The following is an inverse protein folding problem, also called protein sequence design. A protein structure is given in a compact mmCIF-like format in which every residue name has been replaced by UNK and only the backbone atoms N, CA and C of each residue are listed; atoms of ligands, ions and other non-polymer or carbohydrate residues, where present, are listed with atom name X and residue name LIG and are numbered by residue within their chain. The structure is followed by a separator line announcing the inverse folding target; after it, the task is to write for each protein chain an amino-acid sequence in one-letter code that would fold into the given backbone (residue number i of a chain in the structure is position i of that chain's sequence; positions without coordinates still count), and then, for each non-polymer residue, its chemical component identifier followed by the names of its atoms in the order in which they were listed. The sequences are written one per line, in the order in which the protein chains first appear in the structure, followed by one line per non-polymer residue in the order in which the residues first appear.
data_IF_001465920964
#
_entry.id   IF_001465920964
#
_cell.length_a   1.000
_cell.length_b   1.000
_cell.length_c   1.000
_cell.angle_alpha   90.00
_cell.angle_beta   90.00
_cell.angle_gamma   90.00
#
_symmetry.space_group_name_H-M   'P 1'
#
loop_
_entity.id
_entity.type
_entity.pdbx_description
1 polymer ?
#
# COMPACT_ATOMS: atom_id res chain seq x y z
N UNK A 1 16.94 13.92 -64.41
CA UNK A 1 18.21 14.33 -65.10
C UNK A 1 19.25 14.92 -64.56
N UNK A 2 19.01 15.23 -62.92
CA UNK A 2 20.06 16.25 -62.21
C UNK A 2 20.48 15.14 -60.93
N UNK A 3 20.92 13.99 -60.91
CA UNK A 3 21.11 13.47 -59.97
C UNK A 3 22.57 12.58 -60.28
N UNK A 4 22.94 12.62 -61.71
CA UNK A 4 24.14 11.69 -62.11
C UNK A 4 25.63 12.48 -62.68
N UNK A 5 25.37 13.47 -62.14
CA UNK A 5 26.85 14.46 -62.73
C UNK A 5 27.58 14.92 -61.57
N UNK A 6 27.29 15.15 -60.10
CA UNK A 6 27.64 15.50 -59.22
C UNK A 6 28.76 14.48 -58.55
N UNK A 7 28.78 13.17 -59.12
CA UNK A 7 29.25 11.82 -58.59
C UNK A 7 30.61 11.62 -59.56
N UNK A 8 30.41 12.59 -60.94
CA UNK A 8 31.92 12.37 -61.89
C UNK A 8 32.96 13.39 -61.30
N UNK A 9 32.70 14.34 -60.68
CA UNK A 9 33.81 16.18 -60.88
C UNK A 9 34.26 15.27 -59.64
N UNK A 10 34.04 14.94 -58.21
CA UNK A 10 34.70 14.61 -57.84
C UNK A 10 35.75 12.80 -57.67
N UNK A 11 35.15 12.06 -58.48
CA UNK A 11 36.36 11.19 -58.99
C UNK A 11 37.24 11.49 -60.08
N UNK A 12 37.21 12.82 -60.42
CA UNK A 12 38.52 13.11 -61.63
C UNK A 12 39.54 14.20 -61.26
N UNK A 13 39.50 14.63 -59.47
CA UNK A 13 40.31 15.66 -59.39
C UNK A 13 40.97 14.75 -58.34
N UNK A 14 41.21 13.71 -58.26
CA UNK A 14 41.88 12.50 -57.28
C UNK A 14 43.05 11.36 -57.74
N UNK A 15 42.96 11.45 -59.14
CA UNK A 15 44.02 10.76 -60.41
C UNK A 15 44.67 11.58 -60.68
N UNK A 16 45.08 12.92 -60.27
CA UNK A 16 46.40 13.80 -60.39
C UNK A 16 46.97 14.05 -59.84
N UNK A 17 48.27 13.30 -59.20
CA UNK A 17 49.34 13.30 -58.14
C UNK A 17 49.23 13.04 -56.83
N UNK A 18 49.61 11.82 -56.57
CA UNK A 18 50.43 11.51 -55.45
C UNK A 18 51.30 9.89 -55.94
N UNK A 19 51.85 9.98 -57.17
CA UNK A 19 52.70 9.12 -57.23
C UNK A 19 54.38 9.89 -56.26
N UNK A 20 54.28 9.62 -55.30
CA UNK A 20 55.94 9.70 -54.88
C UNK A 20 56.47 8.08 -54.83
N UNK A 21 57.79 8.80 -56.40
CA UNK A 21 58.21 7.65 -56.72
C UNK A 21 59.58 7.38 -55.57
N UNK A 22 59.85 5.60 -55.92
CA UNK A 22 61.33 5.45 -55.30
C UNK A 22 62.07 5.74 -56.95
N UNK A 23 63.02 6.75 -56.83
CA UNK A 23 64.54 6.49 -57.13
C UNK A 23 64.47 6.71 -58.55
N UNK A 24 65.28 8.09 -59.24
CA UNK A 24 66.50 8.43 -59.89
C UNK A 24 66.18 7.76 -61.79
N UNK A 25 66.05 8.89 -62.26
CA UNK A 25 66.95 9.41 -63.36
C UNK A 25 67.22 10.81 -63.96
N UNK A 26 68.41 11.24 -64.27
CA UNK A 26 68.41 12.52 -64.33
C UNK A 26 68.04 13.69 -66.12
N UNK A 27 67.59 14.88 -66.15
CA UNK A 27 67.24 15.30 -66.43
C UNK A 27 66.50 16.77 -66.09
N UNK A 28 67.44 17.94 -66.55
CA UNK A 28 66.82 19.37 -65.95
C UNK A 28 66.02 19.81 -66.84
N UNK A 29 64.68 20.30 -66.58
CA UNK A 29 63.69 21.41 -67.09
C UNK A 29 62.19 21.23 -67.15
N UNK A 30 61.78 20.53 -66.03
CA UNK A 30 60.25 20.45 -66.03
C UNK A 30 60.18 21.36 -64.55
N UNK A 31 59.24 22.68 -64.68
CA UNK A 31 59.06 23.34 -63.36
C UNK A 31 57.53 23.25 -63.83
N UNK A 32 57.15 22.51 -62.47
CA UNK A 32 55.62 22.19 -62.11
C UNK A 32 55.05 23.50 -62.10
N UNK A 33 53.92 23.74 -63.10
CA UNK A 33 52.86 24.67 -62.18
C UNK A 33 51.88 24.44 -61.67
N UNK A 34 51.90 25.43 -60.40
CA UNK A 34 50.75 25.02 -59.42
C UNK A 34 50.04 25.66 -59.64
N UNK A 35 48.55 25.19 -60.26
CA UNK A 35 47.52 26.23 -60.04
C UNK A 35 46.52 26.01 -59.25
N UNK A 36 46.32 27.19 -58.47
CA UNK A 36 45.87 27.21 -57.38
C UNK A 36 44.10 27.42 -57.62
N UNK A 37 43.11 27.07 -56.83
CA UNK A 37 41.83 27.51 -56.84
C UNK A 37 41.40 27.86 -55.75
N UNK A 38 40.64 28.64 -55.94
CA UNK A 38 40.35 29.26 -54.31
C UNK A 38 38.64 28.50 -54.27
N UNK A 39 39.02 27.37 -52.98
CA UNK A 39 37.85 26.89 -52.48
C UNK A 39 37.29 27.97 -51.53
N UNK A 40 35.94 28.96 -52.29
CA UNK A 40 35.08 29.81 -51.88
C UNK A 40 34.83 29.78 -50.48
N UNK A 41 34.38 30.55 -49.58
CA UNK A 41 34.47 30.53 -48.50
C UNK A 41 33.31 29.75 -47.73
N UNK A 42 32.48 29.62 -48.44
CA UNK A 42 31.42 28.78 -48.05
C UNK A 42 31.63 27.11 -47.89
N UNK A 43 32.34 26.39 -48.71
CA UNK A 43 33.07 25.46 -48.94
C UNK A 43 34.03 25.03 -47.80
N UNK A 44 34.76 26.02 -47.32
CA UNK A 44 35.70 26.00 -46.23
C UNK A 44 34.98 25.62 -44.85
N UNK A 45 34.09 26.50 -44.73
CA UNK A 45 32.63 26.65 -43.09
C UNK A 45 32.19 25.13 -43.41
N UNK A 46 31.98 24.60 -44.98
CA UNK A 46 31.23 23.67 -44.89
C UNK A 46 31.93 22.13 -44.31
N UNK A 47 33.32 22.17 -44.25
CA UNK A 47 34.41 21.55 -44.28
C UNK A 47 34.46 21.87 -42.95
N UNK A 48 34.59 22.38 -42.01
CA UNK A 48 34.48 23.13 -40.56
C UNK A 48 33.31 22.23 -39.89
N UNK A 49 32.66 22.94 -40.12
CA UNK A 49 31.04 22.04 -39.74
C UNK A 49 31.15 20.56 -39.64
N UNK A 50 31.45 19.81 -40.74
CA UNK A 50 32.01 18.54 -40.62
C UNK A 50 32.46 18.25 -39.96
N UNK A 51 33.73 18.70 -39.13
CA UNK A 51 34.79 18.09 -38.35
C UNK A 51 34.12 18.35 -37.01
N UNK A 52 33.65 19.27 -37.56
CA UNK A 52 32.85 19.71 -36.01
C UNK A 52 31.81 18.42 -35.55
N UNK A 53 30.89 18.16 -36.69
CA UNK A 53 29.63 17.17 -36.36
C UNK A 53 30.49 15.70 -36.06
N UNK A 54 31.70 15.39 -36.40
CA UNK A 54 32.63 13.95 -36.46
C UNK A 54 33.13 14.12 -34.92
N UNK A 55 33.77 15.53 -34.23
CA UNK A 55 34.04 15.23 -33.54
C UNK A 55 33.06 15.09 -31.89
N UNK A 56 31.91 16.02 -32.33
CA UNK A 56 30.66 15.45 -31.61
C UNK A 56 30.33 14.21 -31.25
N UNK A 57 29.89 13.36 -32.48
CA UNK A 57 30.00 11.88 -32.84
C UNK A 57 30.77 11.22 -31.61
N UNK A 58 31.78 11.61 -32.27
CA UNK A 58 33.12 10.58 -30.91
C UNK A 58 32.37 10.80 -29.53
N UNK A 59 32.93 12.37 -29.39
CA UNK A 59 32.35 12.44 -27.80
C UNK A 59 30.79 11.88 -27.20
N UNK A 60 29.88 11.72 -28.05
CA UNK A 60 28.93 10.90 -27.54
C UNK A 60 29.27 9.27 -27.66
N UNK A 61 29.64 8.83 -28.41
CA UNK A 61 30.29 7.12 -28.52
C UNK A 61 31.21 7.19 -27.48
N UNK A 62 31.77 7.97 -26.73
CA UNK A 62 32.47 7.59 -25.67
C UNK A 62 32.11 7.61 -24.60
N UNK A 63 30.92 8.83 -24.40
CA UNK A 63 29.86 8.87 -23.46
C UNK A 63 29.00 7.48 -23.33
N UNK A 64 28.38 7.36 -24.41
CA UNK A 64 27.93 5.84 -24.55
C UNK A 64 28.50 5.18 -24.28
N UNK A 65 29.87 4.63 -24.20
CA UNK A 65 29.97 3.75 -23.77
C UNK A 65 30.61 3.42 -22.45
N UNK A 66 31.11 4.73 -22.00
CA UNK A 66 31.23 5.21 -20.01
C UNK A 66 29.99 4.59 -19.62
N UNK A 67 28.68 4.92 -20.05
CA UNK A 67 27.34 4.41 -19.52
C UNK A 67 27.32 3.37 -19.43
N UNK A 68 27.64 2.68 -20.53
CA UNK A 68 27.47 1.00 -20.38
C UNK A 68 28.44 0.08 -19.99
N UNK A 69 29.49 0.75 -19.62
CA UNK A 69 30.41 0.12 -18.05
C UNK A 69 29.52 0.14 -17.13
N UNK A 70 28.80 1.24 -16.85
CA UNK A 70 28.88 1.78 -15.40
C UNK A 70 27.14 0.67 -15.28
N UNK A 71 26.31 0.78 -16.79
CA UNK A 71 25.27 -0.30 -16.52
C UNK A 71 25.56 -1.58 -15.93
N UNK A 72 26.61 -2.28 -16.63
CA UNK A 72 27.44 -3.65 -16.53
C UNK A 72 27.62 -3.54 -14.92
N UNK A 73 28.58 -2.67 -14.45
CA UNK A 73 29.05 -2.42 -13.03
C UNK A 73 27.88 -2.31 -11.85
N UNK A 74 26.73 -1.80 -12.11
CA UNK A 74 25.10 -1.81 -11.55
C UNK A 74 24.43 -3.01 -11.79
N UNK A 75 24.55 -3.90 -12.51
CA UNK A 75 24.01 -5.66 -12.25
C UNK A 75 25.10 -6.27 -12.02
N UNK A 76 26.22 -6.39 -11.84
CA UNK A 76 27.07 -6.83 -10.89
C UNK A 76 26.57 -6.70 -9.30
N UNK A 77 26.71 -5.51 -9.22
CA UNK A 77 26.77 -5.08 -8.00
C UNK A 77 25.40 -5.81 -7.04
N UNK A 78 24.18 -5.62 -8.61
CA UNK A 78 22.86 -5.94 -7.64
C UNK A 78 22.96 -7.56 -7.63
N UNK A 79 23.61 -8.11 -8.86
CA UNK A 79 23.62 -9.73 -8.37
C UNK A 79 24.31 -10.03 -7.09
N UNK A 80 25.61 -9.41 -6.90
CA UNK A 80 25.91 -9.65 -5.48
C UNK A 80 25.06 -9.85 -4.00
N UNK A 81 24.01 -8.46 -4.11
CA UNK A 81 23.62 -8.20 -3.68
C UNK A 81 22.22 -9.01 -2.97
N UNK A 82 21.61 -9.89 -4.16
CA UNK A 82 20.92 -10.57 -4.40
C UNK A 82 20.85 -11.86 -3.68
N UNK A 83 22.15 -11.90 -3.96
CA UNK A 83 23.23 -13.25 -3.27
C UNK A 83 23.16 -13.49 -2.06
N UNK A 84 23.44 -12.39 -1.39
CA UNK A 84 23.80 -11.57 0.25
C UNK A 84 22.73 -12.18 0.79
N UNK A 85 21.22 -11.61 0.11
CA UNK A 85 19.86 -11.66 0.90
C UNK A 85 19.22 -12.90 0.89
N UNK A 86 19.73 -14.15 -0.17
CA UNK A 86 19.33 -15.34 -0.31
C UNK A 86 20.04 -15.64 0.74
N UNK A 87 21.01 -15.65 0.96
CA UNK A 87 21.96 -16.23 2.20
C UNK A 87 21.31 -15.82 3.68
N UNK A 88 21.19 -14.73 4.20
CA UNK A 88 20.58 -14.24 4.87
C UNK A 88 19.37 -14.67 5.31
N UNK A 89 18.37 -14.83 4.41
CA UNK A 89 17.26 -15.75 4.12
C UNK A 89 17.29 -17.04 4.62
N UNK A 90 18.24 -17.56 4.18
CA UNK A 90 18.33 -19.13 4.91
C UNK A 90 18.86 -19.36 6.14
N UNK A 91 19.69 -18.20 6.91
CA UNK A 91 20.31 -18.23 7.91
C UNK A 91 18.85 -17.58 9.11
N UNK A 92 18.20 -17.16 8.44
CA UNK A 92 16.38 -16.55 9.20
C UNK A 92 16.36 -17.68 9.38
N UNK A 93 15.99 -18.45 8.24
CA UNK A 93 14.71 -19.71 8.46
C UNK A 93 15.46 -20.49 9.34
N UNK A 94 16.87 -20.96 9.45
CA UNK A 94 17.62 -22.03 10.71
C UNK A 94 17.17 -21.57 12.40
N UNK A 95 17.48 -20.05 12.16
CA UNK A 95 17.22 -19.55 13.27
C UNK A 95 15.37 -19.69 13.62
N UNK A 96 14.55 -19.51 12.83
CA UNK A 96 13.47 -19.26 13.02
C UNK A 96 13.15 -21.24 13.48
N UNK A 97 13.65 -21.78 12.53
CA UNK A 97 13.39 -23.44 12.77
C UNK A 97 14.27 -23.91 14.61
N UNK A 98 15.65 -23.22 15.18
CA UNK A 98 15.68 -23.60 16.11
C UNK A 98 14.89 -22.95 16.97
N UNK A 99 14.43 -21.67 16.98
CA UNK A 99 13.39 -21.02 18.05
C UNK A 99 12.41 -22.23 18.21
N UNK A 100 11.74 -22.35 17.04
CA UNK A 100 10.44 -23.04 17.17
C UNK A 100 10.35 -24.64 17.61
N UNK A 101 11.57 -25.47 17.65
CA UNK A 101 11.95 -26.50 18.30
C UNK A 101 11.49 -26.25 19.52
N UNK A 102 12.90 -25.09 19.90
CA UNK A 102 12.99 -25.20 21.44
C UNK A 102 11.74 -24.42 22.22
N UNK A 103 11.12 -23.65 21.60
CA UNK A 103 9.38 -23.15 21.94
C UNK A 103 8.56 -24.60 21.80
N UNK A 104 8.70 -25.51 21.49
CA UNK A 104 7.87 -26.77 21.29
C UNK A 104 8.51 -27.54 22.41
N UNK A 105 9.52 -27.73 22.77
CA UNK A 105 10.36 -28.81 24.09
C UNK A 105 10.01 -28.00 24.98
N UNK A 106 9.63 -26.70 25.69
CA UNK A 106 9.16 -26.32 26.44
C UNK A 106 7.60 -26.01 26.88
N UNK A 107 7.02 -26.02 25.73
CA UNK A 107 5.30 -26.45 26.39
C UNK A 107 5.22 -27.96 26.01
N UNK A 108 6.03 -28.70 25.55
CA UNK A 108 5.79 -30.08 26.16
C UNK A 108 5.98 -30.58 27.20
N UNK A 109 6.79 -29.54 28.03
CA UNK A 109 7.62 -29.59 28.91
C UNK A 109 6.58 -29.24 30.63
N UNK A 110 6.37 -27.94 29.66
CA UNK A 110 4.63 -27.07 30.71
C UNK A 110 3.46 -28.25 30.80
N UNK A 111 2.99 -28.47 29.57
CA UNK A 111 1.77 -29.38 29.61
C UNK A 111 1.98 -30.42 30.18
N UNK A 112 2.89 -31.32 30.36
CA UNK A 112 3.52 -32.76 31.34
C UNK A 112 3.00 -32.07 32.63
N UNK A 113 3.86 -31.01 33.24
CA UNK A 113 3.60 -30.61 34.57
C UNK A 113 2.12 -29.95 34.64
N UNK A 114 1.60 -29.33 33.60
CA UNK A 114 0.16 -28.96 34.06
C UNK A 114 -0.46 -30.17 33.73
N UNK A 115 -0.90 -30.84 33.43
CA UNK A 115 -1.13 -32.89 33.35
C UNK A 115 -0.92 -32.76 34.87
N UNK A 116 0.24 -33.64 35.55
CA UNK A 116 0.45 -33.73 36.77
C UNK A 116 0.01 -33.00 38.24
N UNK A 117 -0.06 -31.30 37.62
CA UNK A 117 -0.79 -30.33 38.44
C UNK A 117 -2.03 -30.75 39.04
N UNK A 118 -3.04 -31.07 37.93
CA UNK A 118 -4.00 -31.29 37.45
C UNK A 118 -4.47 -32.64 38.18
N UNK A 119 -3.94 -33.26 37.83
CA UNK A 119 -4.13 -34.92 38.70
C UNK A 119 -4.23 -34.89 40.07
N UNK A 120 -3.04 -34.24 40.49
CA UNK A 120 -3.07 -33.57 41.80
C UNK A 120 -3.69 -32.57 42.21
N UNK A 121 -4.94 -31.95 41.78
CA UNK A 121 -5.77 -31.23 42.02
C UNK A 121 -6.97 -31.60 42.40
N UNK A 122 -7.44 -32.88 41.47
CA UNK A 122 -8.94 -33.84 41.43
C UNK A 122 -8.69 -34.56 42.63
N UNK A 123 -7.72 -34.80 43.08
CA UNK A 123 -7.78 -35.57 44.73
C UNK A 123 -7.99 -34.48 45.95
N UNK A 124 -7.55 -33.52 45.41
CA UNK A 124 -8.15 -32.68 47.05
C UNK A 124 -9.49 -31.96 46.25
N UNK A 125 -10.57 -32.98 47.40
CA UNK A 125 -12.16 -32.64 47.44
C UNK A 125 -12.22 -31.26 48.55
N UNK A 126 -12.09 -30.41 48.23
CA UNK A 126 -12.75 -28.63 48.33
C UNK A 126 -13.68 -28.18 47.83
N UNK A 127 -14.85 -28.79 48.46
CA UNK A 127 -16.48 -28.16 48.08
C UNK A 127 -15.81 -26.44 48.80
N UNK A 128 -15.29 -25.28 47.50
CA UNK A 128 -15.60 -24.25 47.76
C UNK A 128 -16.73 -23.48 47.51
N UNK A 129 -17.89 -22.58 48.19
CA UNK A 129 -18.82 -22.04 47.19
C UNK A 129 -18.08 -20.85 46.41
N UNK A 130 -19.02 -21.02 45.71
CA UNK A 130 -18.50 -19.49 44.68
C UNK A 130 -18.98 -18.18 45.25
N UNK A 131 -17.75 -17.61 45.78
CA UNK A 131 -17.95 -16.05 45.97
C UNK A 131 -16.55 -15.82 45.17
N UNK A 132 -16.80 -14.81 44.49
CA UNK A 132 -16.43 -13.48 43.47
C UNK A 132 -14.33 -13.32 43.94
N UNK A 133 -13.89 -12.50 42.96
CA UNK A 133 -13.81 -11.26 43.30
C UNK A 133 -13.69 -10.43 42.29
N UNK A 134 -13.91 -8.96 42.42
CA UNK A 134 -13.88 -7.85 41.13
C UNK A 134 -12.73 -7.51 40.84
N UNK A 135 -12.24 -7.64 39.86
CA UNK A 135 -11.07 -6.52 39.33
C UNK A 135 -11.46 -4.94 39.45
N UNK A 136 -10.70 -4.25 40.49
CA UNK A 136 -10.44 -2.78 40.14
C UNK A 136 -9.39 -2.55 38.93
N UNK A 137 -8.95 -1.71 38.58
CA UNK A 137 -8.32 -1.49 37.35
C UNK A 137 -7.07 -1.97 37.51
N UNK A 138 -6.43 -2.64 36.52
CA UNK A 138 -5.25 -3.75 37.00
C UNK A 138 -3.88 -3.25 36.38
N UNK A 139 -3.69 -2.49 36.19
CA UNK A 139 -1.71 -1.79 36.19
C UNK A 139 -2.03 -0.20 35.49
N UNK A 140 -0.92 0.31 36.10
CA UNK A 140 -0.25 1.25 36.26
C UNK A 140 -0.12 1.52 34.44
N UNK A 141 0.02 0.27 34.07
CA UNK A 141 -0.20 0.40 32.12
C UNK A 141 -1.33 1.03 31.73
N UNK A 142 -2.33 0.70 32.17
CA UNK A 142 -3.76 1.24 31.15
C UNK A 142 -3.68 3.12 31.65
N UNK A 143 -3.18 3.38 32.52
CA UNK A 143 -2.96 5.08 32.29
C UNK A 143 -2.17 5.66 31.22
N UNK A 144 -1.80 4.53 30.67
CA UNK A 144 -0.95 5.53 29.37
C UNK A 144 -1.46 5.51 27.93
N UNK A 145 -2.70 4.16 27.99
CA UNK A 145 -3.60 4.04 27.03
C UNK A 145 -4.42 5.07 26.60
N UNK A 146 -4.07 5.40 24.97
CA UNK A 146 -4.87 6.18 24.51
C UNK A 146 -6.37 5.49 24.46
N UNK A 147 -7.41 6.48 24.75
CA UNK A 147 -8.87 6.29 24.50
C UNK A 147 -9.08 4.90 23.66
N UNK A 148 -8.69 5.21 22.41
CA UNK A 148 -8.74 4.04 21.60
C UNK A 148 -8.37 2.74 21.90
N UNK A 149 -6.78 2.55 22.39
CA UNK A 149 -6.60 1.60 22.74
C UNK A 149 -7.47 0.81 24.16
N UNK A 150 -7.70 1.61 24.96
CA UNK A 150 -8.53 1.22 26.10
C UNK A 150 -10.27 0.61 25.38
N UNK A 151 -10.30 1.51 24.37
CA UNK A 151 -11.90 1.15 24.03
C UNK A 151 -11.70 -0.65 23.48
N UNK A 152 -10.69 -0.78 22.96
CA UNK A 152 -10.07 -1.75 21.79
C UNK A 152 -10.12 -2.71 23.30
N UNK A 153 -9.13 -2.57 24.34
CA UNK A 153 -8.97 -3.73 25.07
C UNK A 153 -9.92 -3.90 26.00
N UNK A 154 -10.84 -2.95 26.30
CA UNK A 154 -12.53 -3.45 26.84
C UNK A 154 -13.17 -4.02 26.22
N UNK A 155 -13.82 -3.77 24.64
CA UNK A 155 -14.39 -4.71 24.19
C UNK A 155 -14.15 -5.95 24.03
N UNK A 156 -12.67 -6.19 24.16
CA UNK A 156 -12.20 -7.52 23.72
C UNK A 156 -12.61 -8.32 25.20
N UNK A 157 -12.15 -7.48 26.56
CA UNK A 157 -12.90 -8.37 27.85
C UNK A 157 -14.45 -8.72 27.55
N UNK A 158 -15.22 -7.72 27.06
CA UNK A 158 -16.84 -7.98 26.81
C UNK A 158 -17.00 -9.05 26.20
N UNK A 159 -16.21 -9.70 25.26
CA UNK A 159 -16.39 -10.58 24.71
C UNK A 159 -15.79 -12.23 25.13
N UNK A 160 -14.83 -12.00 25.74
CA UNK A 160 -14.38 -12.80 26.35
C UNK A 160 -15.79 -13.19 27.57
N UNK A 161 -16.07 -12.53 28.23
CA UNK A 161 -17.15 -12.72 29.18
C UNK A 161 -18.44 -13.21 29.08
N UNK A 162 -18.56 -12.39 27.54
CA UNK A 162 -20.29 -12.99 26.87
C UNK A 162 -19.99 -14.04 25.87
N UNK A 163 -19.55 -14.42 25.54
CA UNK A 163 -18.83 -15.24 24.51
C UNK A 163 -17.74 -15.93 24.46
N UNK A 164 -17.59 -17.19 25.56
CA UNK A 164 -16.04 -17.41 25.66
C UNK A 164 -16.06 -18.94 24.91
N UNK A 165 -17.33 -19.01 24.30
CA UNK A 165 -17.15 -20.24 23.17
C UNK A 165 -17.76 -19.76 21.85
N UNK A 166 -17.73 -18.52 21.32
CA UNK A 166 -17.39 -18.32 20.13
C UNK A 166 -17.01 -18.95 19.20
N UNK A 167 -17.37 -19.57 18.40
CA UNK A 167 -16.39 -20.28 17.24
C UNK A 167 -16.43 -19.22 16.19
N UNK A 168 -15.20 -18.80 16.19
CA UNK A 168 -14.53 -17.76 15.16
C UNK A 168 -15.46 -16.44 14.64
N UNK A 169 -15.40 -15.20 15.46
CA UNK A 169 -15.95 -14.00 15.16
C UNK A 169 -15.74 -13.82 13.26
N UNK A 170 -17.39 -13.68 12.97
CA UNK A 170 -17.03 -13.07 11.54
C UNK A 170 -15.99 -12.59 11.06
N UNK A 171 -15.13 -12.31 9.92
CA UNK A 171 -14.33 -11.52 9.43
C UNK A 171 -15.07 -10.25 9.02
N UNK A 172 -16.12 -10.22 8.99
CA UNK A 172 -16.81 -9.10 8.64
C UNK A 172 -17.78 -8.41 9.56
N UNK A 173 -17.49 -8.57 10.57
CA UNK A 173 -18.32 -8.59 11.85
C UNK A 173 -18.15 -6.90 11.75
N UNK A 174 -17.25 -6.01 11.70
CA UNK A 174 -17.09 -4.66 11.76
C UNK A 174 -17.14 -4.15 10.60
N UNK A 175 -17.34 -4.30 9.60
CA UNK A 175 -18.07 -4.39 8.02
C UNK A 175 -19.42 -3.92 8.53
N UNK A 176 -19.60 -2.78 7.47
CA UNK A 176 -21.15 -1.73 7.96
C UNK A 176 -21.86 -1.32 6.35
N UNK A 177 -22.94 -1.67 5.79
CA UNK A 177 -23.25 -1.04 4.55
C UNK A 177 -23.99 0.44 4.75
N UNK A 178 -23.59 1.55 4.23
CA UNK A 178 -23.75 2.73 4.30
C UNK A 178 -24.60 3.41 3.20
N UNK A 179 -25.77 3.55 3.36
CA UNK A 179 -26.82 4.23 2.49
C UNK A 179 -28.29 4.79 2.86
N UNK A 180 -28.93 4.61 1.85
CA UNK A 180 -30.77 4.95 1.98
C UNK A 180 -31.41 4.26 1.55
N UNK A 181 -32.59 4.62 2.14
CA UNK A 181 -33.49 3.61 1.63
C UNK A 181 -34.45 4.71 0.46
N UNK A 182 -34.59 3.55 -0.81
CA UNK A 182 -35.30 4.75 -1.81
C UNK A 182 -36.52 3.25 -2.16
N UNK A 183 -37.29 3.90 -3.22
CA UNK A 183 -38.12 2.86 -3.51
C UNK A 183 -37.45 1.83 -4.59
N UNK A 184 -38.03 0.45 -3.84
CA UNK A 184 -37.34 -0.62 -3.98
C UNK A 184 -35.95 -1.41 -3.26
N UNK A 185 -36.35 -0.45 -2.00
CA UNK A 185 -35.03 -0.74 -0.85
C UNK A 185 -33.94 -0.22 -0.81
N UNK A 186 -33.19 -0.91 0.58
CA UNK A 186 -31.77 0.11 1.23
C UNK A 186 -30.90 0.03 -0.23
N UNK A 187 -30.55 1.04 -0.34
CA UNK A 187 -29.14 1.86 -1.61
C UNK A 187 -28.02 1.67 -1.21
N UNK A 188 -27.38 0.87 -1.10
CA UNK A 188 -26.08 0.78 -0.66
C UNK A 188 -24.97 2.01 -1.37
N UNK A 189 -24.43 2.89 -0.42
CA UNK A 189 -23.94 3.36 -1.12
C UNK A 189 -22.08 3.42 -0.79
N UNK A 190 -21.35 3.32 0.25
CA UNK A 190 -20.66 2.65 0.74
C UNK A 190 -20.16 1.67 1.82
N UNK A 191 -18.88 1.53 2.00
CA UNK A 191 -18.94 0.86 3.10
C UNK A 191 -17.66 1.41 4.04
N UNK A 192 -18.15 1.05 5.57
CA UNK A 192 -17.49 1.75 6.52
C UNK A 192 -17.50 0.85 7.41
N UNK A 193 -16.99 1.20 8.69
CA UNK A 193 -16.30 0.03 10.16
C UNK A 193 -17.31 0.36 11.15
N UNK A 194 -17.64 -0.22 11.89
CA UNK A 194 -17.71 -0.35 13.57
C UNK A 194 -16.45 -0.21 14.33
N UNK A 195 -16.74 0.98 15.05
CA UNK A 195 -15.49 1.75 15.87
C UNK A 195 -15.86 1.19 17.41
N UNK A 196 -17.57 1.43 17.83
CA UNK A 196 -18.28 1.41 18.80
C UNK A 196 -19.75 1.00 18.92
N UNK A 197 -19.98 0.61 19.87
CA UNK A 197 -21.90 0.69 19.92
C UNK A 197 -22.48 1.56 19.04
N UNK A 198 -22.12 2.63 19.38
CA UNK A 198 -22.84 4.09 18.21
C UNK A 198 -22.04 4.71 17.40
N UNK A 199 -20.71 4.41 16.99
CA UNK A 199 -20.06 4.48 16.17
C UNK A 199 -19.89 4.05 14.90
N UNK A 200 -19.78 4.78 13.68
CA UNK A 200 -18.94 3.89 12.57
C UNK A 200 -18.26 5.15 11.87
N UNK A 201 -16.70 4.51 11.53
CA UNK A 201 -16.29 5.49 10.59
C UNK A 201 -16.30 4.95 8.91
N UNK A 202 -16.18 6.15 8.40
CA UNK A 202 -15.69 6.04 6.71
C UNK A 202 -15.19 7.11 5.97
N UNK A 203 -14.55 7.08 5.16
CA UNK A 203 -14.52 8.44 3.87
C UNK A 203 -15.01 9.32 3.91
N UNK A 204 -14.42 10.42 3.91
CA UNK A 204 -15.98 11.66 4.32
C UNK A 204 -16.35 11.61 2.51
N UNK A 205 -16.15 11.28 1.73
CA UNK A 205 -16.73 11.69 -0.25
C UNK A 205 -17.84 10.37 0.56
N UNK A 206 -18.03 9.31 1.13
CA UNK A 206 -18.97 8.85 1.25
C UNK A 206 -20.08 9.62 1.84
N UNK A 207 -19.56 10.27 2.57
CA UNK A 207 -21.19 10.92 3.55
C UNK A 207 -21.21 11.88 3.01
N UNK A 208 -20.45 13.01 2.24
CA UNK A 208 -20.74 14.32 1.39
C UNK A 208 -21.55 14.54 0.56
N UNK A 209 -21.11 13.31 -0.45
CA UNK A 209 -21.81 13.48 -1.86
C UNK A 209 -22.99 12.94 -1.95
N UNK A 210 -23.30 11.77 -0.99
CA UNK A 210 -24.22 10.73 -0.51
C UNK A 210 -25.23 11.00 0.03
N UNK A 211 -24.91 11.99 1.49
CA UNK A 211 -26.19 11.99 2.21
C UNK A 211 -26.81 10.17 2.67
N UNK A 212 -25.98 9.45 3.30
CA UNK A 212 -26.61 8.33 3.41
C UNK A 212 -27.29 8.87 4.91
N UNK A 213 -28.25 7.88 4.67
CA UNK A 213 -29.22 8.00 6.41
C UNK A 213 -29.27 6.56 7.25
N UNK A 214 -29.22 5.70 6.76
CA UNK A 214 -29.19 3.80 7.15
C UNK A 214 -27.71 3.45 7.20
N UNK A 215 -27.38 3.23 8.03
CA UNK A 215 -26.23 1.74 8.50
C UNK A 215 -26.77 0.91 8.66
N UNK A 216 -26.07 -0.42 7.26
CA UNK A 216 -26.70 -1.49 8.09
C UNK A 216 -25.74 -2.38 8.40
N UNK A 217 -25.97 -3.20 9.58
CA UNK A 217 -25.00 -4.27 9.98
C UNK A 217 -24.88 -5.60 9.73
N UNK A 218 -24.06 -6.14 10.73
CA UNK A 218 -24.53 -7.52 10.90
C UNK A 218 -24.45 -8.75 9.43
N UNK A 219 -23.58 -8.70 8.54
CA UNK A 219 -23.01 -9.60 7.36
C UNK A 219 -22.35 -10.57 7.67
N UNK A 220 -23.60 -11.62 7.38
CA UNK A 220 -23.44 -12.82 7.88
C UNK A 220 -22.34 -13.47 6.24
N UNK A 221 -22.52 -13.46 5.21
CA UNK A 221 -22.00 -14.32 4.21
C UNK A 221 -20.79 -13.48 3.26
N UNK A 222 -20.60 -12.23 3.73
CA UNK A 222 -19.66 -10.99 2.69
C UNK A 222 -20.26 -10.89 1.63
N UNK A 223 -21.53 -10.89 1.46
CA UNK A 223 -22.37 -10.70 0.29
C UNK A 223 -23.19 -9.21 0.32
N UNK A 224 -22.44 -8.42 -0.10
CA UNK A 224 -22.88 -6.58 -0.05
C UNK A 224 -24.51 -6.53 -0.93
N UNK A 225 -24.59 -7.28 -1.71
CA UNK A 225 -25.97 -7.36 -2.52
C UNK A 225 -27.22 -7.63 -1.59
N UNK A 226 -26.91 -9.02 -1.10
CA UNK A 226 -27.85 -9.65 -0.09
C UNK A 226 -28.23 -8.53 1.17
N UNK A 227 -29.77 -8.31 0.74
CA UNK A 227 -30.59 -7.36 1.87
C UNK A 227 -31.20 -8.05 2.71
N UNK A 228 -31.07 -9.74 2.95
CA UNK A 228 -31.94 -10.58 3.66
C UNK A 228 -31.22 -11.11 4.67
N UNK A 229 -30.36 -11.18 4.73
CA UNK A 229 -29.18 -11.62 5.65
C UNK A 229 -29.72 -10.90 7.34
N UNK A 230 -29.17 -11.91 8.24
CA UNK A 230 -29.60 -11.35 9.72
C UNK A 230 -28.66 -9.62 10.23
N UNK A 231 -29.43 -8.78 9.96
CA UNK A 231 -28.74 -7.59 9.54
C UNK A 231 -29.37 -6.81 9.88
N UNK A 232 -29.34 -5.52 10.95
CA UNK A 232 -30.15 -4.57 11.64
C UNK A 232 -29.48 -3.32 10.53
N UNK A 233 -30.91 -2.94 10.43
CA UNK A 233 -31.03 -1.23 9.83
C UNK A 233 -31.21 -0.51 10.96
N UNK A 234 -29.78 0.90 11.11
CA UNK A 234 -30.28 1.86 11.93
C UNK A 234 -29.70 3.10 11.40
N UNK A 235 -31.32 4.08 11.75
CA UNK A 235 -30.79 5.33 11.72
C UNK A 235 -29.62 6.48 11.92
N UNK A 236 -29.01 6.96 11.15
CA UNK A 236 -28.37 7.87 11.50
C UNK A 236 -28.21 8.92 12.26
N UNK A 237 -28.33 9.24 13.34
CA UNK A 237 -28.03 10.34 14.38
C UNK A 237 -27.58 11.91 14.00
N UNK A 238 -26.39 11.57 13.33
CA UNK A 238 -25.28 12.73 13.00
C UNK A 238 -24.25 11.86 12.32
N UNK A 239 -24.02 13.10 11.58
CA UNK A 239 -22.64 12.76 10.87
C UNK A 239 -21.35 14.32 10.96
N UNK A 240 -20.32 13.88 11.06
CA UNK A 240 -19.38 14.55 11.67
C UNK A 240 -18.05 14.13 10.89
N UNK A 241 -17.89 15.42 9.73
CA UNK A 241 -16.81 15.09 8.95
C UNK A 241 -16.05 16.23 9.96
N UNK A 242 -14.55 15.72 9.86
CA UNK A 242 -13.24 16.40 10.28
C UNK A 242 -13.39 17.84 9.16
N UNK A 243 -12.98 18.63 9.99
CA UNK A 243 -13.08 20.21 10.08
C UNK A 243 -12.12 20.44 8.50
N UNK A 244 -12.82 21.13 7.63
CA UNK A 244 -11.69 21.47 6.37
C UNK A 244 -10.87 22.64 6.78
N UNK A 245 -9.44 21.75 7.02
CA UNK A 245 -8.13 22.85 7.55
C UNK A 245 -7.94 23.83 6.12
N UNK A 246 -8.62 23.86 4.39
CA UNK A 246 -8.33 24.66 3.60
C UNK A 246 -9.05 24.05 2.51
N UNK A 247 -9.66 24.87 1.32
CA UNK A 247 -10.10 25.06 0.64
C UNK A 247 -9.84 23.48 -0.37
N UNK A 248 -8.51 23.21 -0.25
CA UNK A 248 -7.78 22.24 -1.02
C UNK A 248 -7.41 20.48 -0.13
N UNK A 249 -8.12 20.52 0.91
CA UNK A 249 -8.23 19.43 1.79
C UNK A 249 -9.65 19.20 2.31
N UNK A 250 -10.31 18.66 1.02
CA UNK A 250 -11.70 18.14 1.58
C UNK A 250 -11.21 17.25 2.29
N UNK A 251 -12.75 17.02 3.74
CA UNK A 251 -12.80 15.69 4.37
C UNK A 251 -12.14 14.64 4.18
N UNK A 252 -11.14 14.09 4.94
CA UNK A 252 -10.61 12.35 4.65
C UNK A 252 -11.43 11.57 5.01
N UNK A 253 -11.88 11.46 5.95
CA UNK A 253 -12.53 10.84 6.73
C UNK A 253 -13.93 11.61 7.78
N UNK A 254 -15.21 10.96 8.29
CA UNK A 254 -16.28 11.34 8.80
C UNK A 254 -16.44 9.64 9.65
N UNK A 255 -17.15 10.41 10.57
CA UNK A 255 -18.00 9.65 11.87
C UNK A 255 -19.42 10.12 11.87
N UNK A 256 -19.67 8.80 11.79
CA UNK A 256 -21.49 8.59 11.98
C UNK A 256 -21.83 8.24 13.63
N UNK A 257 -22.53 8.63 13.69
CA UNK A 257 -23.36 8.27 14.95
C UNK A 257 -24.34 7.83 14.81
N UNK A 258 -24.71 6.65 15.31
CA UNK A 258 -26.10 5.86 14.93
C UNK A 258 -27.13 6.31 15.95
N UNK A 259 -28.75 6.40 15.56
CA UNK A 259 -29.21 6.34 16.45
C UNK A 259 -29.14 5.87 17.97
N UNK A 260 -29.35 4.64 17.98
CA UNK A 260 -29.40 3.49 18.92
C UNK A 260 -28.09 2.84 19.11
N UNK A 261 -27.61 2.58 20.21
CA UNK A 261 -26.51 1.43 20.44
C UNK A 261 -26.52 0.20 19.76
N UNK A 262 -25.78 -0.51 18.90
CA UNK A 262 -25.61 -1.54 18.59
C UNK A 262 -25.23 -2.55 19.39
N UNK A 263 -26.11 -3.94 20.07
CA UNK A 263 -25.64 -5.30 20.44
C UNK A 263 -24.92 -5.63 19.88
N UNK A 264 -23.45 -6.60 20.30
CA UNK A 264 -22.45 -6.77 19.77
C UNK A 264 -23.13 -8.34 19.79
N UNK A 265 -22.39 -8.85 18.98
CA UNK A 265 -22.77 -10.47 18.67
C UNK A 265 -21.71 -11.07 17.76
N UNK A 266 -21.73 -12.07 16.98
CA UNK A 266 -20.50 -12.83 16.51
C UNK A 266 -20.48 -12.19 14.95
N UNK A 267 -21.60 -11.39 14.68
CA UNK A 267 -22.08 -10.60 13.23
C UNK A 267 -21.64 -9.21 13.56
N UNK A 268 -21.81 -8.76 14.59
CA UNK A 268 -21.86 -7.20 14.77
C UNK A 268 -20.67 -7.05 16.15
N UNK A 269 -19.61 -6.61 15.96
CA UNK A 269 -18.13 -6.08 16.77
C UNK A 269 -17.51 -4.98 16.10
N UNK A 270 -17.08 -4.11 16.60
CA UNK A 270 -16.38 -2.86 16.52
C UNK A 270 -14.47 -3.77 16.06
N UNK A 271 -14.15 -2.72 15.06
CA UNK A 271 -12.34 -2.90 14.95
C UNK A 271 -12.12 -2.07 15.99
N UNK A 272 -10.76 -2.56 16.58
CA UNK A 272 -9.75 -2.06 16.80
C UNK A 272 -8.91 -0.43 15.91
N UNK A 273 -8.86 0.38 16.50
CA UNK A 273 -7.82 1.59 15.64
C UNK A 273 -6.61 1.11 15.45
N UNK A 274 -5.66 1.33 14.40
CA UNK A 274 -4.25 1.06 14.67
C UNK A 274 -3.14 2.29 14.87
N UNK A 275 -2.73 2.43 16.32
CA UNK A 275 -1.89 2.97 17.15
C UNK A 275 -0.81 3.08 16.88
N UNK A 276 0.03 1.82 16.06
CA UNK A 276 1.56 1.73 15.66
C UNK A 276 2.30 2.82 15.12
N UNK A 277 3.25 3.16 15.32
CA UNK A 277 4.36 3.84 13.90
C UNK A 277 5.57 2.94 14.12
N UNK A 278 5.91 2.66 13.29
CA UNK A 278 5.95 3.08 11.84
C UNK A 278 4.19 2.07 10.78
N UNK A 279 3.69 2.59 10.08
CA UNK A 279 2.89 2.15 9.66
C UNK A 279 3.46 0.13 8.52
N UNK A 280 2.34 -0.52 8.77
CA UNK A 280 2.77 -1.97 8.88
C UNK A 280 3.36 -1.55 6.88
N UNK A 281 3.86 -2.60 6.10
CA UNK A 281 4.32 -2.75 4.94
C UNK A 281 3.45 -3.20 4.14
N UNK A 282 2.94 -4.90 4.73
CA UNK A 282 2.12 -5.46 4.56
C UNK A 282 0.84 -6.67 5.30
N UNK A 283 -0.18 -7.19 4.96
CA UNK A 283 -0.58 -7.82 5.93
C UNK A 283 -2.25 -6.74 5.74
N UNK A 284 -2.13 -5.96 4.93
CA UNK A 284 -3.36 -5.33 4.81
C UNK A 284 -4.16 -5.37 3.93
N UNK A 285 -5.65 -5.31 3.88
CA UNK A 285 -6.42 -5.81 3.03
C UNK A 285 -7.65 -4.76 2.72
N UNK A 286 -8.34 -4.55 1.88
CA UNK A 286 -9.62 -3.68 1.36
C UNK A 286 -10.58 -4.37 0.83
N UNK A 287 -11.92 -4.56 1.27
CA UNK A 287 -12.58 -5.45 0.61
C UNK A 287 -13.59 -4.84 -0.23
N UNK A 288 -13.17 -5.80 -1.74
CA UNK A 288 -13.69 -5.53 -3.02
C UNK A 288 -14.91 -6.30 -3.24
N UNK A 289 -15.90 -5.80 -3.62
CA UNK A 289 -17.31 -6.79 -3.84
C UNK A 289 -17.09 -7.15 -5.75
N UNK A 290 -17.26 -8.08 -5.82
CA UNK A 290 -17.55 -8.65 -7.40
C UNK A 290 -18.83 -7.74 -7.68
N UNK A 291 -18.99 -8.40 -8.89
CA UNK A 291 -20.17 -8.42 -9.78
C UNK A 291 -21.62 -8.69 -9.56
N UNK A 292 -21.46 -9.99 -8.64
CA UNK A 292 -22.44 -10.40 -7.63
C UNK A 292 -22.41 -9.87 -6.59
N UNK A 293 -21.42 -9.00 -6.29
CA UNK A 293 -21.78 -8.63 -4.68
C UNK A 293 -20.91 -9.01 -3.85
N UNK A 294 -20.21 -10.49 -3.75
CA UNK A 294 -19.52 -11.25 -2.87
C UNK A 294 -18.27 -10.48 -2.87
N UNK A 295 -17.58 -9.80 -1.11
CA UNK A 295 -16.68 -9.69 -1.32
C UNK A 295 -15.49 -10.51 -1.11
N UNK A 296 -14.46 -9.71 -1.89
CA UNK A 296 -13.11 -10.48 -1.71
C UNK A 296 -12.31 -9.25 -1.68
N UNK A 297 -11.27 -10.50 -0.98
CA UNK A 297 -10.02 -8.97 -0.15
C UNK A 297 -9.35 -8.80 -0.88
N UNK A 298 -8.57 -7.79 -1.08
CA UNK A 298 -7.39 -7.56 -2.50
C UNK A 298 -6.60 -7.34 -0.75
N UNK A 299 -5.16 -7.54 -1.25
CA UNK A 299 -3.74 -7.35 -0.47
C UNK A 299 -3.26 -5.87 -1.20
N UNK A 300 -3.09 -5.20 0.35
CA UNK A 300 -2.54 -3.37 -0.07
C UNK A 300 -1.33 -3.84 0.53
N UNK A 301 -0.05 -3.04 -0.45
CA UNK A 301 1.54 -2.35 0.11
C UNK A 301 1.17 -1.01 0.61
N UNK A 302 2.26 -0.97 1.96
CA UNK A 302 2.44 0.66 1.74
C UNK A 302 3.81 0.70 1.10
N UNK A 303 3.58 2.11 0.26
CA UNK A 303 4.88 2.71 -0.43
C UNK A 303 5.20 4.25 0.39
N UNK A 304 6.54 4.19 -0.46
CA UNK A 304 7.30 5.57 0.23
C UNK A 304 6.25 6.86 -0.36
N UNK A 305 6.05 7.91 -0.06
CA UNK A 305 5.13 9.09 -0.31
C UNK A 305 5.66 9.60 -1.60
N UNK A 306 6.85 9.04 -1.80
CA UNK A 306 7.60 9.58 -3.21
C UNK A 306 6.80 8.72 -4.34
N UNK A 307 6.35 7.70 -3.98
CA UNK A 307 5.85 6.36 -5.34
C UNK A 307 4.11 7.09 -5.81
N UNK A 308 3.62 8.19 -4.92
CA UNK A 308 2.39 8.50 -5.03
C UNK A 308 2.21 9.10 -6.18
N UNK A 309 1.26 8.50 -7.14
CA UNK A 309 0.40 9.20 -7.95
C UNK A 309 0.15 10.93 -8.32
N UNK A 310 -0.16 10.77 -6.60
CA UNK A 310 -0.83 12.13 -6.62
C UNK A 310 0.50 12.52 -5.06
N UNK A 311 0.90 13.34 -5.58
CA UNK A 311 2.32 14.46 -4.21
C UNK A 311 1.65 15.09 -3.76
N UNK A 312 0.34 14.40 -2.64
CA UNK A 312 -0.15 15.42 -2.07
C UNK A 312 0.32 15.20 -0.96
N UNK A 313 1.66 16.36 0.09
CA UNK A 313 2.49 16.07 0.66
C UNK A 313 1.34 16.93 2.18
N UNK A 314 0.29 15.98 2.17
CA UNK A 314 -0.52 15.80 3.66
C UNK A 314 -0.18 14.96 4.61
N UNK A 315 -0.50 15.84 5.68
CA UNK A 315 -0.10 14.87 6.50
C UNK A 315 -1.11 13.78 7.23
N UNK A 316 -1.95 13.90 6.86
CA UNK A 316 -2.80 12.84 7.18
C UNK A 316 -3.53 11.64 6.14
N UNK A 317 -2.55 11.46 5.07
CA UNK A 317 -2.57 10.19 4.15
C UNK A 317 -1.24 9.94 4.15
N UNK A 318 -0.90 8.25 3.59
CA UNK A 318 -0.42 7.46 3.43
C UNK A 318 -0.44 6.94 2.03
N UNK A 319 1.06 6.56 1.56
CA UNK A 319 1.02 5.84 0.25
C UNK A 319 0.85 4.63 0.12
N UNK A 320 -0.36 3.99 -0.99
CA UNK A 320 -0.61 2.67 -0.95
C UNK A 320 -0.57 2.26 -2.45
N UNK A 321 -0.68 0.70 -2.32
CA UNK A 321 -0.85 0.06 -3.85
C UNK A 321 -1.61 -1.06 -3.98
N UNK A 322 -2.19 -1.90 -4.75
CA UNK A 322 -2.53 -3.14 -4.56
C UNK A 322 -1.10 -3.77 -4.97
N UNK A 323 -1.17 -5.19 -4.05
CA UNK A 323 0.42 -6.24 -4.88
C UNK A 323 0.36 -6.80 -5.31
N UNK A 324 -1.08 -6.70 -6.34
CA UNK A 324 -1.42 -7.52 -7.66
C UNK A 324 -2.24 -6.86 -9.02
N UNK A 325 -0.93 -6.30 -9.55
CA UNK A 325 -1.86 -5.40 -10.71
C UNK A 325 -2.87 -5.65 -11.40
N UNK A 326 -2.99 -7.37 -11.79
CA UNK A 326 -3.76 -7.66 -12.37
C UNK A 326 -5.39 -8.01 -12.33
N UNK A 327 -6.13 -7.52 -10.97
CA UNK A 327 -7.27 -7.85 -11.17
C UNK A 327 -7.78 -6.28 -11.86
N UNK A 328 -8.56 -6.67 -12.52
CA UNK A 328 -9.23 -5.77 -13.87
C UNK A 328 -10.68 -5.57 -13.20
N UNK A 329 -11.17 -5.98 -12.14
CA UNK A 329 -12.38 -5.50 -11.15
C UNK A 329 -12.00 -4.39 -10.16
N UNK A 330 -11.20 -4.15 -9.99
CA UNK A 330 -11.02 -3.13 -8.74
C UNK A 330 -12.25 -1.77 -8.57
N UNK A 331 -13.12 -1.92 -8.89
CA UNK A 331 -14.00 -0.80 -9.31
C UNK A 331 -14.36 -0.34 -8.26
N UNK A 332 -14.23 0.87 -7.90
CA UNK A 332 -14.58 2.26 -7.06
C UNK A 332 -14.30 1.44 -5.79
N UNK A 333 -12.92 1.71 -4.84
CA UNK A 333 -13.06 0.68 -3.92
C UNK A 333 -13.29 2.06 -2.85
N UNK A 334 -14.31 1.58 -1.91
CA UNK A 334 -15.08 2.45 -1.13
C UNK A 334 -14.79 1.49 0.16
N UNK A 335 -13.89 1.10 0.52
CA UNK A 335 -14.19 -0.09 1.75
C UNK A 335 -12.47 0.49 2.94
N UNK A 336 -12.68 0.10 4.08
CA UNK A 336 -11.73 0.33 4.91
C UNK A 336 -10.57 -0.48 4.53
N UNK A 337 -9.49 0.13 4.69
CA UNK A 337 -8.18 -0.61 4.76
C UNK A 337 -8.12 -1.30 6.11
N UNK A 338 -7.95 -2.35 5.83
CA UNK A 338 -7.94 -3.10 7.58
C UNK A 338 -6.40 -4.01 7.51
N UNK A 339 -5.61 -4.07 8.71
CA UNK A 339 -4.35 -4.50 8.76
C UNK A 339 -4.71 -5.57 9.92
N UNK A 340 -3.78 -6.90 9.61
CA UNK A 340 -4.35 -7.79 10.52
C UNK A 340 -2.63 -7.89 11.16
N UNK A 341 -2.84 -7.89 12.54
CA UNK A 341 -2.22 -8.31 13.32
C UNK A 341 -1.41 -9.34 13.93
N UNK A 342 -2.51 -10.61 13.56
CA UNK A 342 -2.41 -11.99 14.15
C UNK A 342 -3.94 -12.83 13.55
N UNK A 343 -3.06 -13.13 12.18
CA UNK A 343 -4.66 -13.60 11.39
C UNK A 343 -4.94 -15.30 12.00
N UNK A 344 -4.52 -15.89 12.85
CA UNK A 344 -4.95 -17.33 13.48
C UNK A 344 -5.56 -16.57 14.53
N UNK A 345 -5.57 -15.10 15.20
CA UNK A 345 -6.36 -14.55 16.55
C UNK A 345 -7.19 -13.85 15.80
N UNK A 346 -7.68 -13.65 14.26
CA UNK A 346 -8.49 -12.27 14.00
C UNK A 346 -8.23 -11.29 14.39
N UNK A 347 -6.96 -10.55 14.57
CA UNK A 347 -6.91 -9.53 14.90
C UNK A 347 -6.69 -7.82 14.24
N UNK A 348 -7.87 -7.41 13.71
CA UNK A 348 -7.97 -6.72 12.65
C UNK A 348 -8.09 -5.27 13.28
N UNK A 349 -7.56 -4.40 12.25
CA UNK A 349 -6.84 -3.06 12.68
C UNK A 349 -7.77 -2.11 11.82
N UNK A 350 -8.29 -1.43 12.10
CA UNK A 350 -8.27 0.07 10.98
C UNK A 350 -7.34 0.89 10.99
N UNK A 351 -6.25 0.97 9.84
CA UNK A 351 -5.49 1.76 9.13
C UNK A 351 -5.65 2.67 8.41
N UNK A 352 -6.64 2.92 7.53
CA UNK A 352 -7.21 4.02 6.56
C UNK A 352 -8.33 3.67 5.74
N UNK A 353 -8.72 4.45 4.70
CA UNK A 353 -9.53 4.30 3.73
C UNK A 353 -8.98 4.95 2.10
N UNK A 354 -9.26 5.04 1.33
CA UNK A 354 -9.07 5.80 0.01
C UNK A 354 -9.67 6.65 0.31
N UNK A 355 -8.52 7.85 0.23
CA UNK A 355 -8.46 9.39 -0.27
C UNK A 355 -9.56 9.88 -0.62
N UNK A 356 -9.43 9.67 -2.21
CA UNK A 356 -10.36 9.59 -3.22
C UNK A 356 -10.87 8.71 -3.90
N UNK A 357 -11.76 8.42 -4.77
CA UNK A 357 -12.81 8.22 -5.96
C UNK A 357 -11.32 7.46 -6.75
N UNK A 358 -10.93 6.54 -6.75
CA UNK A 358 -10.07 6.12 -7.89
C UNK A 358 -10.41 4.38 -8.61
N UNK A 359 -10.42 4.69 -9.97
CA UNK A 359 -10.13 3.27 -10.05
C UNK A 359 -8.79 3.27 -10.17
N UNK A 360 -8.58 2.35 -9.10
CA UNK A 360 -7.10 2.57 -8.64
C UNK A 360 -6.56 0.97 -9.21
N UNK A 361 -6.50 0.59 -10.37
CA UNK A 361 -6.48 -1.00 -11.26
C UNK A 361 -4.45 -0.44 -11.64
N UNK A 362 -3.95 -0.74 -11.07
CA UNK A 362 -2.68 -0.54 -11.57
C UNK A 362 -1.67 0.52 -10.89
N UNK A 363 -2.15 1.23 -9.98
CA UNK A 363 -1.47 2.60 -9.73
C UNK A 363 -1.60 3.05 -8.15
N UNK A 364 -0.85 3.64 -7.62
CA UNK A 364 -0.68 3.83 -6.11
C UNK A 364 -1.33 4.95 -6.18
N UNK A 365 -1.80 5.33 -5.07
CA UNK A 365 -3.32 6.13 -4.43
C UNK A 365 -2.61 6.57 -2.75
N UNK A 366 -3.39 7.58 -2.59
CA UNK A 366 -3.32 7.97 -1.40
C UNK A 366 -4.59 7.08 -0.51
N UNK A 367 -4.47 7.44 0.86
CA UNK A 367 -4.99 6.17 1.79
C UNK A 367 -4.72 7.43 3.03
N UNK A 368 -5.84 8.17 4.26
CA UNK A 368 -6.37 8.28 4.83
C UNK A 368 -5.37 7.72 6.24
N UNK A 369 -4.71 8.14 6.86
CA UNK A 369 -3.59 7.89 7.87
C UNK A 369 -4.80 8.11 8.95
N UNK A 370 -5.13 6.48 9.88
CA UNK A 370 -5.86 6.84 11.26
C UNK A 370 -4.71 7.41 11.94
N UNK A 371 -3.47 7.05 11.91
CA UNK A 371 -2.39 7.24 13.45
C UNK A 371 -2.71 8.62 13.72
N UNK A 372 -2.62 9.83 12.60
CA UNK A 372 -2.72 11.32 12.37
C UNK A 372 -4.23 11.42 12.95
N UNK A 373 -5.03 10.53 12.75
CA UNK A 373 -6.57 11.20 13.17
C UNK A 373 -7.20 10.95 14.56
N UNK A 374 -6.47 9.84 14.97
CA UNK A 374 -6.61 9.61 16.50
C UNK A 374 -7.39 10.69 16.79
N UNK A 375 -6.59 11.46 17.67
CA UNK A 375 -7.01 12.94 18.43
C UNK A 375 -8.31 12.93 17.94
N UNK A 376 -8.72 13.32 16.77
CA UNK A 376 -9.85 13.73 16.60
C UNK A 376 -11.00 12.73 16.55
N UNK A 377 -10.89 11.61 16.03
CA UNK A 377 -11.52 10.67 16.19
C UNK A 377 -11.96 10.16 18.11
N UNK A 378 -10.81 10.51 18.54
CA UNK A 378 -11.15 9.90 20.14
C UNK A 378 -11.88 11.18 20.96
N UNK A 379 -11.68 12.04 20.93
CA UNK A 379 -12.76 13.70 20.95
C UNK A 379 -14.17 13.21 21.08
N UNK A 380 -14.25 12.68 19.70
CA UNK A 380 -15.76 12.59 19.81
C UNK A 380 -16.43 10.82 19.87
N UNK A 381 -15.84 10.14 19.38
CA UNK A 381 -16.36 8.75 19.73
C UNK A 381 -15.89 8.38 21.48
N UNK A 382 -15.04 8.36 22.18
CA UNK A 382 -14.68 8.13 23.20
C UNK A 382 -14.95 9.68 23.65
N UNK A 383 -15.37 10.83 24.21
CA UNK A 383 -14.93 11.87 24.78
C UNK A 383 -15.25 11.35 25.86
N UNK A 384 -14.18 12.10 26.61
CA UNK A 384 -14.46 12.23 28.35
C UNK A 384 -14.87 13.30 29.14
#
# INVERSE_FOLDING_TARGET
MKKRVAALLILTLVTVFATEGTAVDSSPNVVPLTIYFDAGEDVVKGLELLRLNEGKQRDLEETLQSQHNEIINFKETARQLNNKLLELNVKLNDLNGKSTQSARSINESIEKRLLEIENKLKSINVIVPEQNPPERPTSIFEMFLRPAERACQETRREIQRTQPNATARSEFSYLVKIGKLAIGGFKLTCIGTLVDKRYVIAAAHCLEDTKPTIVQLGMMSGNISNTWDYTIMVNIKKIQLRPKYSNRYRNIIGLIELENDVNYSTLIYPICLYTGVPKPETGIRIPNPKSDGELHWMNILTLPDSLCFQKQKDEFVFCASIAKQIDTNCGSIKGPLIWTKNESLKEYRLIGFPAVYSNVCGLSFNATDITTLLDFIESIVWAT
#
